data_IF_433145628537
#
_entry.id   IF_433145628537
#
_cell.length_a   1.000
_cell.length_b   1.000
_cell.length_c   1.000
_cell.angle_alpha   90.00
_cell.angle_beta   90.00
_cell.angle_gamma   90.00
#
_symmetry.space_group_name_H-M   'P 1'
#
loop_
_entity.id
_entity.type
_entity.pdbx_description
1 polymer ?
#
# COMPACT_ATOMS: atom_id res chain seq x y z
N UNK A 1 18.84 6.92 -17.59
CA UNK A 1 18.48 6.13 -15.82
C UNK A 1 17.93 5.04 -15.89
N UNK A 2 18.29 3.63 -16.31
CA UNK A 2 16.93 2.86 -16.37
C UNK A 2 16.74 2.02 -14.67
N UNK A 3 15.85 2.08 -14.19
CA UNK A 3 15.07 1.63 -13.00
C UNK A 3 14.25 0.24 -13.55
N UNK A 4 14.56 -0.83 -12.43
CA UNK A 4 13.84 -1.98 -12.85
C UNK A 4 13.63 -2.46 -11.04
N UNK A 5 12.34 -2.39 -11.54
CA UNK A 5 11.23 -3.08 -10.27
C UNK A 5 10.86 -4.92 -10.35
N UNK A 6 11.23 -5.46 -9.17
CA UNK A 6 10.82 -6.96 -8.95
C UNK A 6 10.50 -7.14 -8.21
N UNK A 7 9.29 -8.19 -8.52
CA UNK A 7 8.41 -8.68 -7.05
C UNK A 7 7.63 -9.77 -7.51
N UNK A 8 7.83 -10.77 -6.55
CA UNK A 8 6.53 -12.31 -6.83
C UNK A 8 5.41 -11.45 -6.64
N UNK A 9 4.63 -10.53 -5.96
CA UNK A 9 3.63 -9.77 -5.33
C UNK A 9 2.64 -9.31 -6.20
N UNK A 10 2.95 -9.50 -7.60
CA UNK A 10 2.17 -8.42 -8.58
C UNK A 10 1.18 -9.64 -9.62
N UNK A 11 -0.15 -9.69 -9.10
CA UNK A 11 -1.55 -9.99 -9.71
C UNK A 11 -2.56 -9.41 -10.29
N UNK A 12 -3.30 -9.71 -11.41
CA UNK A 12 -4.02 -8.52 -11.36
C UNK A 12 -5.26 -8.65 -10.76
N UNK A 13 -5.12 -9.88 -9.22
CA UNK A 13 -5.98 -9.63 -8.35
C UNK A 13 -5.36 -9.19 -7.15
N UNK A 14 -4.23 -8.73 -6.64
CA UNK A 14 -3.33 -8.15 -5.70
C UNK A 14 -3.91 -6.91 -5.68
N UNK A 15 -3.55 -6.43 -3.91
CA UNK A 15 -3.93 -4.90 -4.08
C UNK A 15 -2.52 -3.85 -4.13
N UNK A 16 -2.59 -3.47 -2.74
CA UNK A 16 -1.56 -2.78 -2.53
C UNK A 16 -0.14 -2.61 -3.08
N UNK A 17 0.19 -3.58 -3.49
CA UNK A 17 1.55 -3.78 -4.44
C UNK A 17 1.95 -3.55 -5.45
N UNK A 18 0.28 -4.11 -6.48
CA UNK A 18 0.33 -3.76 -7.62
C UNK A 18 -0.25 -2.07 -7.86
N UNK A 19 -0.95 -1.36 -7.23
CA UNK A 19 -1.38 -0.04 -7.40
C UNK A 19 0.08 0.70 -7.00
N UNK A 20 0.73 0.53 -6.18
CA UNK A 20 2.14 1.23 -6.21
C UNK A 20 3.01 1.27 -6.89
N UNK A 21 3.07 -0.05 -8.13
CA UNK A 21 4.04 -0.31 -8.63
C UNK A 21 3.59 0.06 -10.19
N UNK A 22 2.25 0.19 -10.19
CA UNK A 22 1.60 1.08 -11.94
C UNK A 22 1.69 2.35 -11.37
N UNK A 23 1.55 2.99 -10.53
CA UNK A 23 1.60 4.22 -10.11
C UNK A 23 2.60 4.71 -9.89
N UNK A 24 3.59 3.96 -9.93
CA UNK A 24 5.34 4.64 -9.64
C UNK A 24 5.41 4.74 -11.00
N UNK A 25 5.56 3.36 -11.74
CA UNK A 25 5.66 3.51 -13.93
C UNK A 25 4.77 4.11 -14.12
N UNK A 26 3.46 4.84 -13.95
CA UNK A 26 2.87 5.96 -14.91
C UNK A 26 3.77 7.25 -14.17
N UNK A 27 3.93 7.77 -12.91
CA UNK A 27 4.17 8.95 -12.40
C UNK A 27 5.92 8.86 -12.91
N UNK A 28 6.72 7.95 -12.87
CA UNK A 28 8.01 8.21 -13.01
C UNK A 28 7.90 8.82 -15.04
N UNK A 29 6.96 7.57 -15.84
CA UNK A 29 7.06 8.00 -17.43
C UNK A 29 6.51 9.35 -17.53
N UNK A 30 5.58 9.95 -16.39
CA UNK A 30 5.17 11.37 -16.88
C UNK A 30 6.19 12.49 -16.35
N UNK A 31 7.22 12.29 -15.20
CA UNK A 31 7.63 13.33 -14.26
C UNK A 31 8.93 13.68 -14.50
N UNK A 32 9.77 12.00 -15.08
CA UNK A 32 11.36 12.06 -15.74
C UNK A 32 11.52 11.53 -16.66
N UNK A 33 12.62 11.99 -17.13
CA UNK A 33 13.58 11.05 -18.69
C UNK A 33 13.93 9.83 -17.67
N UNK A 34 13.49 8.65 -17.14
CA UNK A 34 14.00 7.59 -16.29
C UNK A 34 13.18 6.49 -17.21
N UNK A 35 13.51 5.56 -17.53
CA UNK A 35 13.46 3.83 -18.06
C UNK A 35 13.34 3.67 -16.87
N UNK A 36 11.92 3.28 -16.98
CA UNK A 36 11.12 1.94 -15.77
C UNK A 36 10.83 0.90 -16.42
N UNK A 37 11.04 -0.47 -16.09
CA UNK A 37 10.73 -1.63 -16.49
C UNK A 37 10.49 -2.66 -15.04
N UNK A 38 9.04 -3.35 -14.73
CA UNK A 38 8.81 -4.30 -13.85
C UNK A 38 9.10 -5.72 -14.25
N UNK A 39 9.57 -6.51 -13.94
CA UNK A 39 9.82 -8.04 -13.93
C UNK A 39 8.72 -8.66 -12.65
N UNK A 40 8.22 -8.93 -13.12
CA UNK A 40 7.26 -9.24 -12.40
C UNK A 40 6.82 -11.17 -13.03
N UNK A 41 5.96 -11.89 -11.83
CA UNK A 41 5.28 -13.06 -12.51
C UNK A 41 3.81 -13.11 -13.25
N UNK A 42 4.02 -13.88 -14.57
CA UNK A 42 3.55 -13.64 -15.74
C UNK A 42 2.81 -15.10 -16.01
N UNK A 43 1.52 -15.61 -16.78
CA UNK A 43 1.32 -16.44 -17.27
C UNK A 43 2.12 -17.11 -18.29
N UNK A 44 2.95 -16.33 -19.30
CA UNK A 44 4.62 -16.97 -19.99
C UNK A 44 5.16 -15.83 -20.23
N UNK A 45 6.53 -16.07 -20.26
CA UNK A 45 7.34 -15.25 -20.62
C UNK A 45 7.36 -14.10 -21.90
N UNK A 46 7.30 -13.06 -21.19
CA UNK A 46 7.55 -11.54 -22.03
C UNK A 46 8.55 -10.68 -21.56
N UNK A 47 9.19 -10.28 -22.83
CA UNK A 47 10.03 -8.87 -22.39
C UNK A 47 9.43 -7.95 -22.97
N UNK A 48 9.20 -7.14 -22.19
CA UNK A 48 8.57 -6.11 -22.64
C UNK A 48 9.64 -4.52 -21.66
N UNK A 49 11.02 -4.34 -22.32
CA UNK A 49 11.66 -3.39 -21.68
C UNK A 49 10.64 -1.84 -21.48
N UNK A 50 11.46 -1.35 -20.64
CA UNK A 50 10.56 0.25 -20.33
C UNK A 50 8.80 -0.09 -20.19
N UNK A 51 8.20 -0.83 -19.89
CA UNK A 51 7.14 -1.74 -19.71
C UNK A 51 6.99 -2.86 -18.22
N UNK A 52 6.07 -4.07 -18.62
CA UNK A 52 6.35 -4.73 -17.92
C UNK A 52 6.55 -6.40 -18.49
N UNK A 53 8.12 -6.73 -18.12
CA UNK A 53 8.22 -7.84 -18.43
C UNK A 53 7.87 -8.92 -17.20
N UNK A 54 7.13 -10.34 -17.47
CA UNK A 54 6.94 -11.27 -16.91
C UNK A 54 7.37 -12.93 -17.41
N UNK A 55 8.10 -13.09 -15.75
CA UNK A 55 8.07 -14.50 -15.96
C UNK A 55 7.20 -15.94 -15.30
N UNK A 56 7.40 -16.87 -16.53
CA UNK A 56 6.06 -17.31 -16.45
C UNK A 56 6.01 -18.49 -15.20
N UNK A 57 5.08 -18.67 -14.47
CA UNK A 57 5.00 -19.60 -13.57
C UNK A 57 3.39 -20.00 -13.27
N UNK A 58 3.69 -21.24 -12.15
CA UNK A 58 2.45 -21.98 -11.99
C UNK A 58 1.94 -20.98 -11.24
N UNK A 59 0.16 -21.12 -11.53
CA UNK A 59 -0.53 -20.51 -10.14
C UNK A 59 -0.68 -21.68 -8.56
N UNK A 60 -0.47 -20.45 -7.60
CA UNK A 60 -0.46 -21.01 -6.60
C UNK A 60 -1.56 -21.54 -5.66
N UNK A 61 -2.28 -22.57 -5.89
CA UNK A 61 -3.25 -22.84 -5.03
C UNK A 61 -3.66 -21.97 -3.91
N UNK A 62 -5.15 -21.49 -3.96
CA UNK A 62 -5.48 -21.11 -2.36
C UNK A 62 -4.87 -19.89 -2.19
N UNK A 63 -4.52 -18.76 -3.03
CA UNK A 63 -3.55 -17.67 -3.37
C UNK A 63 -5.09 -16.91 -4.60
N UNK A 64 -4.27 -15.60 -4.61
CA UNK A 64 -5.67 -14.76 -5.06
C UNK A 64 -4.77 -14.53 -6.58
N UNK A 65 -4.72 -15.63 -7.04
CA UNK A 65 -3.90 -15.46 -8.51
C UNK A 65 -2.49 -15.45 -8.58
N UNK A 66 -1.70 -15.57 -7.57
CA UNK A 66 -0.59 -15.52 -7.30
C UNK A 66 0.18 -16.41 -8.15
N UNK A 67 1.53 -16.01 -9.14
CA UNK A 67 1.91 -17.12 -9.78
C UNK A 67 3.56 -17.25 -8.88
N UNK A 68 3.95 -18.69 -9.37
CA UNK A 68 5.48 -18.76 -8.78
C UNK A 68 6.24 -19.40 -10.11
N UNK A 69 7.31 -18.53 -10.60
CA UNK A 69 8.33 -19.17 -11.60
C UNK A 69 9.49 -19.49 -10.38
N UNK A 70 9.93 -20.71 -10.84
CA UNK A 70 10.66 -21.62 -9.95
C UNK A 70 11.88 -21.29 -9.92
N UNK A 71 12.43 -20.76 -11.25
CA UNK A 71 13.53 -21.08 -11.88
C UNK A 71 14.38 -19.20 -11.54
N UNK A 72 14.96 -19.31 -10.24
CA UNK A 72 15.68 -18.01 -9.96
C UNK A 72 17.18 -17.25 -11.24
N UNK A 73 17.27 -18.84 -12.19
CA UNK A 73 18.42 -17.88 -13.11
C UNK A 73 17.72 -17.11 -14.10
N UNK A 74 16.37 -17.98 -14.47
CA UNK A 74 15.64 -17.27 -15.70
C UNK A 74 15.55 -15.44 -15.35
N UNK A 75 15.28 -15.85 -13.85
CA UNK A 75 14.95 -14.11 -13.25
C UNK A 75 16.56 -13.51 -13.57
N UNK A 76 17.39 -13.74 -12.87
CA UNK A 76 18.72 -13.33 -13.05
C UNK A 76 19.29 -12.78 -14.20
N UNK A 77 19.67 -13.99 -15.19
CA UNK A 77 19.33 -13.56 -16.57
C UNK A 77 18.48 -12.38 -17.27
N UNK A 78 17.22 -12.35 -16.89
CA UNK A 78 16.46 -11.35 -17.35
C UNK A 78 16.78 -9.77 -16.85
N UNK A 79 17.09 -10.04 -15.43
CA UNK A 79 17.44 -8.92 -14.63
C UNK A 79 19.02 -8.21 -15.74
N UNK A 80 20.18 -9.10 -15.53
CA UNK A 80 21.16 -9.06 -16.37
C UNK A 80 21.01 -8.14 -18.12
N UNK A 81 20.21 -8.86 -18.35
CA UNK A 81 19.79 -8.67 -20.11
C UNK A 81 19.11 -7.06 -19.84
N UNK A 82 18.83 -6.62 -18.79
CA UNK A 82 17.45 -5.22 -18.96
C UNK A 82 18.42 -4.29 -18.77
N UNK A 83 20.11 -4.56 -18.06
CA UNK A 83 21.00 -3.44 -18.04
C UNK A 83 20.88 -2.22 -16.78
N UNK A 84 20.03 -2.67 -16.03
CA UNK A 84 19.18 -1.61 -14.99
C UNK A 84 20.49 -0.74 -14.56
N UNK A 85 20.22 -0.11 -14.29
CA UNK A 85 20.99 1.15 -13.07
C UNK A 85 21.00 1.24 -12.38
N UNK A 86 19.68 0.48 -11.46
CA UNK A 86 19.16 0.30 -10.12
C UNK A 86 18.35 -0.61 -9.94
N UNK A 87 18.46 -1.13 -9.22
CA UNK A 87 17.57 -2.54 -9.18
C UNK A 87 16.42 -2.16 -7.37
N UNK A 88 15.15 -2.07 -7.76
CA UNK A 88 14.16 -2.17 -6.52
C UNK A 88 13.79 -3.41 -6.42
N UNK A 89 13.74 -4.18 -5.15
CA UNK A 89 13.28 -5.63 -4.55
C UNK A 89 11.79 -5.25 -3.91
N UNK A 90 10.47 -5.51 -4.29
CA UNK A 90 9.38 -5.59 -3.45
C UNK A 90 8.82 -6.45 -2.61
N UNK A 91 10.15 -7.59 -2.36
CA UNK A 91 9.47 -8.78 -1.65
C UNK A 91 10.60 -9.25 -0.84
N UNK A 92 10.73 -10.10 -0.31
CA UNK A 92 11.63 -10.87 0.52
C UNK A 92 12.49 -12.21 0.01
N UNK A 93 11.68 -12.54 -1.14
CA UNK A 93 11.83 -13.84 -1.83
C UNK A 93 13.17 -13.68 -2.87
N UNK A 94 13.10 -14.99 -3.69
CA UNK A 94 14.23 -15.27 -4.78
C UNK A 94 14.19 -13.80 -5.88
N UNK A 95 13.16 -13.13 -5.74
CA UNK A 95 13.43 -11.63 -7.01
C UNK A 95 14.63 -10.70 -6.13
N UNK A 96 14.62 -10.75 -4.74
CA UNK A 96 15.28 -10.34 -3.99
C UNK A 96 16.67 -10.78 -3.82
N UNK A 97 17.00 -11.77 -4.16
CA UNK A 97 18.55 -12.54 -4.08
C UNK A 97 19.10 -12.29 -5.78
N UNK A 98 18.18 -12.37 -6.60
CA UNK A 98 18.44 -12.06 -7.98
C UNK A 98 19.02 -10.74 -7.77
N UNK A 99 17.94 -9.51 -7.83
CA UNK A 99 18.69 -8.42 -7.63
C UNK A 99 20.03 -7.76 -7.04
N UNK A 100 20.04 -8.83 -5.85
CA UNK A 100 20.97 -8.26 -4.80
C UNK A 100 22.47 -8.77 -5.62
N UNK A 101 22.32 -9.88 -6.12
CA UNK A 101 23.86 -10.58 -7.10
C UNK A 101 23.25 -9.90 -8.26
N UNK A 102 22.84 -9.72 -9.09
CA UNK A 102 23.12 -8.93 -10.15
C UNK A 102 23.39 -7.80 -9.92
N UNK A 103 23.27 -6.72 -8.81
CA UNK A 103 23.92 -5.42 -8.44
C UNK A 103 25.19 -5.68 -8.17
N UNK A 104 25.37 -6.52 -7.46
CA UNK A 104 26.67 -6.85 -6.89
C UNK A 104 27.47 -6.95 -8.09
N UNK A 105 27.20 -7.62 -9.21
CA UNK A 105 28.12 -8.15 -10.12
C UNK A 105 28.30 -7.17 -11.41
N UNK A 106 27.12 -6.29 -11.34
CA UNK A 106 27.28 -5.25 -12.51
C UNK A 106 27.23 -3.44 -11.68
N UNK A 107 27.99 -3.95 -10.33
CA UNK A 107 28.22 -2.36 -9.51
C UNK A 107 27.53 -1.41 -9.29
N UNK A 108 26.41 -1.81 -9.51
CA UNK A 108 25.32 -0.68 -9.60
C UNK A 108 24.63 -0.73 -8.37
N UNK A 109 23.47 0.41 -7.72
CA UNK A 109 22.66 0.14 -6.25
C UNK A 109 21.82 -0.57 -6.19
N UNK A 110 21.31 -1.28 -5.25
CA UNK A 110 20.05 -2.45 -5.28
C UNK A 110 19.32 -1.38 -4.03
N UNK A 111 18.18 -1.56 -4.25
CA UNK A 111 16.59 -0.73 -2.84
C UNK A 111 15.99 -2.05 -3.15
N UNK A 112 15.65 -2.14 -1.79
CA UNK A 112 14.47 -3.13 -1.26
C UNK A 112 13.48 -1.85 -0.32
N UNK A 113 11.51 -2.24 -1.26
CA UNK A 113 11.01 -2.15 -0.37
C UNK A 113 10.34 -2.77 0.55
N UNK A 114 9.92 -2.64 1.69
CA UNK A 114 9.51 -3.59 2.60
C UNK A 114 7.52 -3.22 2.96
N UNK A 115 7.14 -3.91 1.84
CA UNK A 115 6.09 -3.93 1.81
C UNK A 115 5.09 -4.72 2.69
N UNK A 116 5.57 -5.80 3.49
CA UNK A 116 5.22 -6.60 4.25
C UNK A 116 6.30 -7.27 5.03
N UNK A 117 5.47 -7.21 6.28
CA UNK A 117 6.19 -8.04 7.25
C UNK A 117 6.29 -9.41 7.61
N UNK A 118 6.85 -9.89 6.83
CA UNK A 118 7.30 -11.66 6.60
C UNK A 118 7.65 -12.50 7.90
N UNK A 119 8.40 -11.85 9.21
CA UNK A 119 8.60 -12.50 10.54
C UNK A 119 7.31 -12.46 11.20
N UNK A 120 6.66 -11.71 11.02
CA UNK A 120 5.14 -11.52 11.46
C UNK A 120 4.29 -12.61 11.43
N UNK A 121 4.35 -12.50 9.87
CA UNK A 121 3.33 -13.44 8.83
C UNK A 121 3.42 -14.74 9.32
N UNK A 122 4.75 -15.40 9.52
CA UNK A 122 5.23 -16.45 9.82
C UNK A 122 4.82 -16.75 11.05
N UNK A 123 5.39 -15.86 11.77
CA UNK A 123 5.17 -16.07 13.77
C UNK A 123 3.83 -16.53 13.78
N UNK A 124 2.67 -16.18 13.16
CA UNK A 124 1.44 -16.26 13.57
C UNK A 124 1.06 -17.94 13.14
N UNK A 125 1.99 -18.74 12.44
CA UNK A 125 1.78 -20.20 11.93
C UNK A 125 2.67 -20.95 12.99
N UNK A 126 4.11 -20.26 12.94
CA UNK A 126 5.35 -21.24 13.58
C UNK A 126 5.64 -20.67 14.86
N UNK A 127 5.06 -20.07 15.63
CA UNK A 127 5.12 -19.06 16.66
C UNK A 127 6.50 -18.36 16.58
N UNK A 128 6.98 -17.87 17.99
CA UNK A 128 8.32 -17.11 18.05
C UNK A 128 9.64 -17.44 17.55
N UNK A 129 9.45 -18.79 17.28
CA UNK A 129 10.79 -19.39 16.62
C UNK A 129 10.78 -19.33 15.58
N UNK A 130 9.83 -19.25 14.49
CA UNK A 130 9.38 -19.08 13.25
C UNK A 130 9.48 -17.69 13.45
N UNK A 131 9.25 -17.08 14.05
CA UNK A 131 9.25 -15.23 13.94
C UNK A 131 10.91 -15.10 14.02
N UNK A 132 11.71 -15.12 14.43
CA UNK A 132 13.12 -15.01 14.55
C UNK A 132 14.04 -15.87 14.02
N UNK A 133 14.01 -16.83 13.16
CA UNK A 133 14.47 -17.41 12.12
C UNK A 133 13.67 -16.12 11.30
N UNK A 134 12.90 -16.36 11.10
CA UNK A 134 12.77 -15.51 9.47
C UNK A 134 13.17 -13.86 9.91
N UNK A 135 13.30 -13.31 10.99
CA UNK A 135 13.73 -12.07 11.27
C UNK A 135 15.33 -12.16 11.06
N UNK A 136 15.96 -13.24 11.44
CA UNK A 136 16.95 -13.68 11.14
C UNK A 136 17.61 -12.86 9.76
N UNK A 137 16.50 -14.00 9.11
CA UNK A 137 16.59 -14.34 7.21
C UNK A 137 16.59 -12.99 6.50
N UNK A 138 15.33 -12.20 7.14
CA UNK A 138 14.76 -10.84 6.27
C UNK A 138 16.87 -9.80 6.54
N UNK A 139 17.08 -10.18 8.24
CA UNK A 139 18.47 -9.02 8.30
C UNK A 139 19.85 -9.30 7.43
N UNK A 140 19.67 -10.71 7.17
CA UNK A 140 20.67 -11.45 6.47
C UNK A 140 20.67 -11.41 4.93
N UNK A 141 19.48 -10.83 3.90
CA UNK A 141 18.88 -10.60 3.12
C UNK A 141 19.62 -9.15 2.62
N UNK A 142 18.65 -8.03 3.77
CA UNK A 142 18.88 -6.91 3.69
C UNK A 142 20.11 -6.28 3.62
N UNK A 143 21.35 -7.14 4.35
CA UNK A 143 22.71 -6.67 4.77
C UNK A 143 23.22 -6.42 3.21
N UNK A 144 22.79 -7.21 1.93
CA UNK A 144 23.28 -6.78 0.38
C UNK A 144 22.51 -5.57 -0.44
N UNK A 145 21.60 -4.76 0.66
CA UNK A 145 21.12 -3.10 0.03
C UNK A 145 21.44 -2.11 0.27
N UNK A 146 21.31 -1.59 -0.30
CA UNK A 146 22.19 -0.11 -0.29
C UNK A 146 21.30 0.77 0.33
N UNK A 147 19.45 0.51 0.27
CA UNK A 147 18.86 1.10 0.99
C UNK A 147 17.36 0.10 1.35
N UNK A 148 16.67 -0.24 2.46
CA UNK A 148 15.38 -1.24 2.66
C UNK A 148 14.68 0.16 2.81
N UNK A 149 13.72 1.03 2.13
CA UNK A 149 12.19 1.80 2.16
C UNK A 149 11.45 1.11 3.16
N UNK A 150 10.88 1.73 3.79
CA UNK A 150 9.72 1.24 4.94
C UNK A 150 8.55 2.30 4.71
N UNK A 151 7.51 1.31 4.73
CA UNK A 151 6.32 2.48 4.72
C UNK A 151 5.87 3.28 5.65
N UNK A 152 6.30 3.04 6.91
CA UNK A 152 5.77 3.28 8.49
C UNK A 152 7.24 3.56 9.34
N UNK A 153 6.77 4.79 10.12
CA UNK A 153 7.69 4.34 11.32
C UNK A 153 7.86 3.32 11.90
N UNK A 154 7.04 2.38 12.23
CA UNK A 154 6.72 1.55 13.27
C UNK A 154 7.28 0.27 11.90
N UNK A 155 7.55 0.50 10.68
CA UNK A 155 8.28 -0.78 10.45
C UNK A 155 9.85 -0.12 9.56
N UNK A 156 9.84 1.38 10.13
CA UNK A 156 11.10 1.44 10.24
C UNK A 156 12.45 0.97 11.38
N UNK A 157 11.43 1.52 12.61
CA UNK A 157 11.64 0.90 13.66
C UNK A 157 11.89 -0.44 14.31
N UNK A 158 10.59 -1.14 13.48
CA UNK A 158 11.21 -3.17 13.61
C UNK A 158 12.26 -3.47 12.74
N UNK A 159 12.26 -2.92 11.64
CA UNK A 159 14.11 -3.42 10.84
C UNK A 159 15.01 -2.76 11.81
N UNK A 160 15.26 -1.92 11.95
CA UNK A 160 16.23 -1.73 13.05
C UNK A 160 16.26 -2.23 14.24
N UNK A 161 15.23 -2.53 14.90
CA UNK A 161 15.31 -3.69 16.15
C UNK A 161 15.77 -4.91 15.66
N UNK A 162 15.77 -5.40 14.29
CA UNK A 162 16.31 -6.77 13.74
C UNK A 162 17.73 -6.59 13.47
N UNK A 163 18.08 -5.54 13.37
CA UNK A 163 19.52 -4.96 13.02
C UNK A 163 19.66 -4.58 11.61
N UNK A 164 18.85 -4.55 10.14
CA UNK A 164 18.65 -4.24 9.34
C UNK A 164 19.40 -2.51 9.07
N UNK A 165 20.47 -2.49 8.52
CA UNK A 165 20.95 -1.16 8.17
C UNK A 165 20.25 -0.50 6.88
N UNK A 166 20.70 1.04 7.12
CA UNK A 166 20.31 2.00 5.78
C UNK A 166 18.67 1.64 5.66
N UNK A 167 17.88 1.74 6.74
CA UNK A 167 16.28 1.80 6.58
C UNK A 167 15.54 3.15 6.35
N UNK A 168 14.89 3.57 5.58
CA UNK A 168 14.44 4.73 4.87
C UNK A 168 13.28 4.58 5.19
N UNK A 169 12.43 5.53 6.03
CA UNK A 169 10.70 6.28 5.70
C UNK A 169 10.54 6.08 4.62
N UNK A 170 9.90 6.02 3.74
CA UNK A 170 9.10 5.90 2.55
C UNK A 170 7.79 6.08 2.62
N UNK A 171 6.84 6.74 2.73
CA UNK A 171 5.34 6.86 2.73
C UNK A 171 5.07 6.32 1.39
N UNK A 172 3.67 5.54 1.65
CA UNK A 172 3.11 5.54 0.07
C UNK A 172 1.97 6.47 0.15
N UNK A 173 1.94 6.68 -1.35
CA UNK A 173 0.96 7.72 -1.54
C UNK A 173 -0.43 7.08 -1.93
N UNK A 174 -1.63 8.34 -2.17
CA UNK A 174 -2.78 7.69 -2.78
C UNK A 174 -2.80 8.91 -4.22
N UNK A 175 -4.01 8.58 -5.09
CA UNK A 175 -4.21 9.01 -6.05
C UNK A 175 -5.54 9.57 -5.81
N UNK A 176 -5.21 10.93 -5.39
CA UNK A 176 -6.25 12.22 -4.95
C UNK A 176 -7.49 12.66 -5.86
N UNK A 177 -6.81 12.36 -7.45
CA UNK A 177 -7.78 12.11 -8.57
C UNK A 177 -8.86 11.54 -8.43
N UNK A 178 -8.38 9.70 -8.12
CA UNK A 178 -9.32 9.17 -8.50
C UNK A 178 -10.38 9.48 -6.48
N UNK A 179 -9.17 9.25 -5.87
CA UNK A 179 -10.32 9.28 -4.53
C UNK A 179 -10.43 10.66 -3.99
N UNK A 180 -11.23 10.92 -4.32
CA UNK A 180 -11.89 12.69 -4.10
C UNK A 180 -13.22 12.49 -3.81
N UNK A 181 -13.97 13.62 -2.34
CA UNK A 181 -15.09 13.71 -1.92
C UNK A 181 -16.16 14.19 -3.49
N UNK A 182 -15.59 14.18 -4.23
CA UNK A 182 -16.65 14.49 -5.82
C UNK A 182 -17.09 13.25 -6.19
N UNK A 183 -16.42 11.70 -5.66
CA UNK A 183 -17.02 11.19 -6.29
C UNK A 183 -18.59 10.12 -5.22
N UNK A 184 -18.53 10.87 -4.04
CA UNK A 184 -19.83 10.96 -3.69
C UNK A 184 -21.21 10.77 -4.22
N UNK A 185 -22.22 9.39 -4.34
CA UNK A 185 -23.47 9.77 -4.62
C UNK A 185 -24.22 9.13 -3.48
N UNK A 186 -25.36 9.29 -3.95
CA UNK A 186 -26.56 8.83 -3.33
C UNK A 186 -26.78 7.26 -3.37
N UNK A 187 -26.84 7.06 -4.53
CA UNK A 187 -27.00 5.86 -5.80
C UNK A 187 -26.91 4.41 -4.69
N UNK A 188 -25.54 4.59 -3.87
CA UNK A 188 -24.91 3.25 -3.65
C UNK A 188 -25.61 2.70 -1.69
N UNK A 189 -26.65 4.01 -1.36
CA UNK A 189 -27.61 4.05 -0.30
C UNK A 189 -28.91 3.08 -0.57
N UNK A 190 -29.16 3.89 -2.26
CA UNK A 190 -30.53 3.48 -2.56
C UNK A 190 -30.39 1.83 -2.65
N UNK A 191 -29.26 1.37 -3.74
CA UNK A 191 -28.92 0.01 -4.15
C UNK A 191 -28.87 -0.79 -2.89
N UNK A 192 -28.19 -0.81 -1.79
CA UNK A 192 -28.08 -1.01 -0.45
C UNK A 192 -29.83 -0.83 0.08
N UNK A 193 -30.73 -0.44 -0.07
CA UNK A 193 -31.93 -0.20 0.22
C UNK A 193 -31.98 0.26 1.90
N UNK A 194 -30.43 1.25 1.47
CA UNK A 194 -30.91 2.15 3.58
C UNK A 194 -31.39 3.72 3.02
N UNK A 195 -32.00 3.87 4.38
CA UNK A 195 -32.96 5.14 4.38
C UNK A 195 -31.59 6.19 4.10
N UNK A 196 -31.91 7.22 4.44
CA UNK A 196 -31.21 8.41 4.86
C UNK A 196 -30.27 8.55 5.59
N UNK A 197 -31.25 8.36 7.10
CA UNK A 197 -30.86 8.88 8.52
C UNK A 197 -30.10 7.15 8.83
N UNK A 198 -29.79 6.26 8.19
CA UNK A 198 -28.86 5.17 8.26
C UNK A 198 -27.33 5.63 8.26
N UNK A 199 -26.64 5.16 9.37
CA UNK A 199 -25.11 5.53 9.74
C UNK A 199 -24.85 4.83 8.93
N UNK A 200 -23.94 4.89 8.08
CA UNK A 200 -23.30 4.24 7.16
C UNK A 200 -21.94 4.19 7.28
N UNK A 201 -21.79 3.10 7.63
CA UNK A 201 -19.95 2.67 7.82
C UNK A 201 -19.60 2.08 6.88
N UNK A 202 -18.11 2.03 5.93
CA UNK A 202 -17.40 0.90 4.89
C UNK A 202 -15.97 0.54 5.76
N UNK A 203 -15.98 -0.62 5.61
CA UNK A 203 -15.12 -1.71 5.10
C UNK A 203 -14.43 -2.32 4.21
N UNK A 204 -13.10 -1.70 3.35
CA UNK A 204 -12.65 -2.44 2.80
C UNK A 204 -11.40 -2.97 2.49
N UNK A 205 -11.25 -4.06 2.06
CA UNK A 205 -10.00 -4.94 1.90
C UNK A 205 -10.39 -6.25 1.96
N UNK A 206 -9.55 -7.34 2.06
CA UNK A 206 -9.58 -8.62 2.01
C UNK A 206 -10.14 -9.16 2.83
N UNK A 207 -10.80 -9.81 3.36
CA UNK A 207 -11.23 -10.45 4.21
C UNK A 207 -10.32 -11.78 4.69
N UNK A 208 -9.31 -11.59 5.39
CA UNK A 208 -8.53 -11.77 5.59
C UNK A 208 -8.04 -11.75 7.43
N UNK A 209 -7.83 -13.12 8.23
CA UNK A 209 -7.38 -12.71 9.39
C UNK A 209 -7.16 -11.86 10.39
N UNK A 210 -5.70 -11.12 9.40
CA UNK A 210 -4.77 -10.20 10.36
C UNK A 210 -5.72 -8.92 10.31
N UNK A 211 -7.12 -8.98 9.45
CA UNK A 211 -7.76 -7.83 9.30
C UNK A 211 -9.10 -7.81 10.58
N UNK A 212 -8.92 -8.76 11.49
CA UNK A 212 -9.75 -8.82 12.28
C UNK A 212 -11.31 -8.70 11.85
N UNK A 213 -11.97 -8.87 11.27
CA UNK A 213 -13.40 -8.82 10.52
C UNK A 213 -14.49 -9.12 11.72
N UNK A 214 -14.17 -10.24 12.52
CA UNK A 214 -14.75 -10.36 13.48
C UNK A 214 -15.43 -9.33 14.54
N UNK A 215 -14.36 -8.41 15.12
CA UNK A 215 -14.52 -7.17 15.93
C UNK A 215 -15.32 -6.26 15.18
N UNK A 216 -15.42 -6.13 13.87
CA UNK A 216 -16.19 -5.23 13.54
C UNK A 216 -17.84 -5.87 13.56
N UNK A 217 -17.94 -7.50 12.97
CA UNK A 217 -19.23 -7.71 13.03
C UNK A 217 -20.00 -7.79 14.51
N UNK A 218 -18.70 -8.00 15.50
CA UNK A 218 -19.33 -7.75 16.97
C UNK A 218 -19.91 -6.46 17.48
N UNK A 219 -18.96 -5.42 16.85
CA UNK A 219 -19.09 -3.75 17.12
C UNK A 219 -20.66 -3.88 16.47
N UNK A 220 -21.16 -3.96 15.36
CA UNK A 220 -21.85 -3.36 14.45
C UNK A 220 -23.29 -4.51 14.98
N UNK A 221 -23.17 -5.72 15.55
CA UNK A 221 -24.31 -6.43 16.19
C UNK A 221 -24.80 -6.05 17.52
N UNK A 222 -23.79 -4.86 18.52
CA UNK A 222 -23.97 -4.40 19.76
C UNK A 222 -24.50 -2.83 19.39
N UNK A 223 -24.23 -1.94 18.35
CA UNK A 223 -24.99 -0.91 17.90
C UNK A 223 -26.19 -1.02 17.01
N UNK A 224 -26.73 -2.07 16.53
CA UNK A 224 -27.56 -2.16 15.70
C UNK A 224 -28.14 -1.16 14.96
N UNK A 225 -29.24 -0.85 14.75
CA UNK A 225 -30.04 0.28 13.98
C UNK A 225 -30.09 1.61 14.84
N UNK A 226 -29.16 3.08 14.27
CA UNK A 226 -29.68 2.68 12.52
C UNK A 226 -28.39 2.96 12.28
N UNK A 227 -27.18 1.78 12.71
CA UNK A 227 -25.85 1.77 12.19
C UNK A 227 -26.04 1.05 11.47
N UNK A 228 -25.17 0.64 10.21
CA UNK A 228 -24.87 -0.46 9.14
C UNK A 228 -23.37 -0.12 8.72
N UNK A 229 -22.89 -1.63 8.80
CA UNK A 229 -21.32 -1.78 8.21
C UNK A 229 -21.94 -2.25 6.59
N UNK A 230 -21.15 -2.22 5.59
CA UNK A 230 -20.92 -2.03 4.50
C UNK A 230 -19.21 -2.29 4.59
N UNK A 231 -19.36 -3.91 3.73
CA UNK A 231 -18.34 -4.73 3.64
C UNK A 231 -17.47 -4.64 2.03
N UNK A 232 -16.86 -3.89 1.84
CA UNK A 232 -16.26 -4.26 0.41
C UNK A 232 -14.60 -5.46 0.25
N UNK A 233 -14.66 -6.47 -0.28
CA UNK A 233 -13.67 -7.23 -0.92
C UNK A 233 -13.82 -8.78 -0.51
N UNK A 234 -14.83 -9.27 -0.15
CA UNK A 234 -15.15 -10.57 -0.24
C UNK A 234 -15.65 -11.14 -1.60
N UNK A 235 -15.85 -12.72 -1.63
CA UNK A 235 -15.53 -13.27 -3.45
C UNK A 235 -17.32 -13.25 -3.72
N UNK A 236 -18.35 -12.74 -2.86
CA UNK A 236 -19.97 -12.82 -3.37
C UNK A 236 -20.23 -11.85 -2.56
N UNK A 237 -21.71 -11.16 -2.91
CA UNK A 237 -22.57 -10.30 -1.90
C UNK A 237 -23.18 -11.28 -1.08
N UNK A 238 -23.24 -10.89 0.19
CA UNK A 238 -23.53 -11.07 0.97
C UNK A 238 -24.23 -10.38 2.15
N UNK A 239 -25.83 -10.95 3.02
CA UNK A 239 -26.35 -10.36 4.05
C UNK A 239 -25.51 -11.34 5.45
N UNK A 240 -25.02 -10.99 6.21
CA UNK A 240 -24.68 -12.08 7.11
C UNK A 240 -26.13 -11.65 8.70
N UNK A 241 -25.90 -10.44 8.64
CA UNK A 241 -26.60 -9.87 9.62
C UNK A 241 -27.87 -8.64 8.43
N UNK A 242 -28.75 -8.20 9.63
CA UNK A 242 -29.86 -7.31 9.10
C UNK A 242 -29.13 -5.92 9.06
N UNK A 243 -27.80 -5.31 10.05
CA UNK A 243 -27.33 -4.26 9.10
C UNK A 243 -25.74 -4.36 8.87
N UNK A 244 -25.52 -5.39 8.04
CA UNK A 244 -24.65 -6.02 7.17
C UNK A 244 -24.66 -6.10 5.87
N UNK A 245 -24.07 -5.39 5.25
CA UNK A 245 -24.16 -5.47 4.22
C UNK A 245 -22.15 -6.36 3.03
N UNK A 246 -22.19 -7.22 2.89
CA UNK A 246 -21.00 -7.78 1.95
C UNK A 246 -21.22 -7.51 0.60
N UNK A 247 -20.34 -6.93 0.19
CA UNK A 247 -19.96 -6.99 -1.77
C UNK A 247 -18.89 -7.30 -1.66
N UNK A 248 -18.43 -8.15 -3.08
CA UNK A 248 -17.51 -8.56 -3.89
C UNK A 248 -16.18 -7.69 -3.98
N UNK A 249 -15.14 -8.00 -4.02
CA UNK A 249 -13.72 -7.08 -4.35
C UNK A 249 -14.28 -6.32 -5.64
N UNK A 250 -13.81 -4.81 -5.49
CA UNK A 250 -13.64 -3.68 -6.32
C UNK A 250 -12.50 -3.97 -7.06
N UNK A 251 -12.51 -3.94 -8.24
CA UNK A 251 -11.36 -4.24 -8.82
C UNK A 251 -10.70 -2.55 -9.80
N UNK A 252 -11.70 -1.93 -9.99
CA UNK A 252 -12.07 -0.50 -10.46
C UNK A 252 -11.73 0.46 -8.91
N UNK A 253 -10.49 1.46 -8.95
CA UNK A 253 -10.65 2.21 -8.19
C UNK A 253 -11.64 3.13 -7.97
N UNK A 254 -11.93 3.58 -9.30
CA UNK A 254 -13.06 4.74 -9.55
C UNK A 254 -14.52 3.92 -8.18
N UNK A 255 -14.87 2.90 -8.80
CA UNK A 255 -15.61 1.86 -8.30
C UNK A 255 -15.51 2.22 -6.33
N UNK A 256 -14.51 1.72 -6.29
CA UNK A 256 -13.70 2.01 -4.33
C UNK A 256 -13.66 3.06 -4.55
N UNK A 257 -13.70 4.10 -4.86
CA UNK A 257 -13.69 5.30 -4.93
C UNK A 257 -15.28 6.18 -4.14
N UNK A 258 -16.01 5.52 -5.34
CA UNK A 258 -17.26 6.08 -4.81
C UNK A 258 -17.91 5.18 -3.92
N UNK A 259 -17.43 3.98 -3.49
CA UNK A 259 -17.76 3.27 -2.07
C UNK A 259 -17.55 4.34 -1.02
N UNK A 260 -16.16 4.34 -1.05
CA UNK A 260 -15.91 5.10 0.24
C UNK A 260 -16.24 6.36 0.41
N UNK A 261 -15.92 7.44 -1.06
CA UNK A 261 -16.99 8.59 -0.58
C UNK A 261 -18.32 8.84 -0.23
N UNK A 262 -19.07 7.53 -0.46
CA UNK A 262 -20.28 7.36 -0.35
C UNK A 262 -20.86 6.84 1.06
N UNK A 263 -19.90 6.75 1.85
CA UNK A 263 -20.06 6.18 3.01
C UNK A 263 -19.95 7.49 4.09
N UNK A 264 -20.41 7.39 5.42
CA UNK A 264 -20.23 8.47 6.52
C UNK A 264 -18.41 7.97 7.05
N UNK A 265 -18.03 7.24 7.32
CA UNK A 265 -16.63 7.06 7.83
C UNK A 265 -15.93 5.27 7.29
N UNK A 266 -15.18 5.76 7.41
CA UNK A 266 -14.33 4.19 6.99
C UNK A 266 -13.99 3.72 8.65
N UNK A 267 -14.18 1.96 8.79
CA UNK A 267 -13.79 1.43 9.90
C UNK A 267 -13.21 0.63 9.91
N UNK A 268 -12.17 0.28 10.77
CA UNK A 268 -10.80 -0.48 10.17
C UNK A 268 -10.04 -1.07 11.83
N UNK A 269 -10.61 -2.69 11.82
CA UNK A 269 -9.98 -3.37 12.74
C UNK A 269 -8.77 -4.41 12.67
N UNK A 270 -8.02 -4.34 11.67
CA UNK A 270 -7.24 -4.91 11.44
C UNK A 270 -5.65 -4.18 12.30
N UNK A 271 -4.92 -5.18 12.91
CA UNK A 271 -3.52 -4.71 14.16
C UNK A 271 -2.49 -5.06 13.53
N UNK A 272 -2.47 -5.37 12.11
CA UNK A 272 -1.30 -5.43 11.35
C UNK A 272 -0.85 -4.85 10.41
N UNK A 273 -1.24 -3.70 10.20
CA UNK A 273 -1.50 -3.00 9.31
C UNK A 273 0.48 -2.37 9.47
N UNK A 274 1.09 -2.62 7.87
CA UNK A 274 2.32 -2.18 7.65
C UNK A 274 2.45 -0.79 7.45
N UNK A 275 1.17 -0.22 6.36
CA UNK A 275 1.19 1.38 5.83
C UNK A 275 -0.59 0.88 6.27
N UNK A 276 -1.49 0.53 5.38
CA UNK A 276 -3.18 0.83 5.47
C UNK A 276 -3.42 2.08 4.17
N UNK A 277 -3.05 1.36 3.23
CA UNK A 277 -3.59 2.30 2.04
C UNK A 277 -5.28 2.87 2.18
N UNK A 278 -5.92 1.92 2.08
CA UNK A 278 -7.81 2.25 2.38
C UNK A 278 -8.24 3.31 3.47
N UNK A 279 -6.83 3.12 4.45
CA UNK A 279 -7.03 4.54 5.04
C UNK A 279 -6.84 5.58 4.64
N UNK A 280 -6.09 5.47 4.05
CA UNK A 280 -5.55 7.20 3.30
C UNK A 280 -6.60 7.34 2.21
N UNK A 281 -6.74 6.60 1.07
CA UNK A 281 -8.09 6.30 0.27
C UNK A 281 -9.14 7.01 0.50
N UNK A 282 -9.55 6.72 2.09
CA UNK A 282 -11.32 6.98 2.48
C UNK A 282 -10.50 8.25 2.86
N UNK A 283 -9.35 8.63 3.82
CA UNK A 283 -9.43 10.38 4.09
C UNK A 283 -8.74 10.91 2.42
N UNK A 284 -8.63 10.77 1.69
CA UNK A 284 -8.66 11.40 0.42
C UNK A 284 -10.02 11.53 -0.38
N UNK A 285 -11.18 10.81 0.35
CA UNK A 285 -12.43 11.15 -0.45
C UNK A 285 -13.04 12.08 1.14
N UNK A 286 -12.34 12.53 1.92
CA UNK A 286 -12.47 13.43 2.84
C UNK A 286 -13.82 13.01 4.05
N UNK A 287 -13.38 10.96 3.77
CA UNK A 287 -13.98 10.70 5.21
C UNK A 287 -13.11 10.69 6.56
N UNK A 288 -14.19 10.67 7.80
CA UNK A 288 -13.31 10.55 9.00
C UNK A 288 -13.12 8.84 9.40
N UNK A 289 -12.64 8.49 9.85
CA UNK A 289 -11.82 6.97 9.96
C UNK A 289 -12.25 6.60 11.86
N UNK A 290 -12.80 5.65 11.62
CA UNK A 290 -12.71 5.19 12.64
C UNK A 290 -11.69 3.61 12.64
N UNK A 291 -10.87 3.15 13.71
CA UNK A 291 -9.69 2.62 13.51
C UNK A 291 -9.21 2.00 14.78
N UNK A 292 -8.53 0.76 14.92
CA UNK A 292 -7.63 0.47 16.11
C UNK A 292 -6.57 0.98 16.50
N UNK A 293 -6.17 1.28 17.66
CA UNK A 293 -4.90 1.77 17.92
C UNK A 293 -3.75 0.76 17.65
N UNK A 294 -3.31 0.09 16.68
CA UNK A 294 -2.46 -0.75 16.04
C UNK A 294 -1.77 -0.91 14.99
N UNK A 295 -0.42 -1.28 15.29
CA UNK A 295 0.49 -1.18 13.71
C UNK A 295 0.77 0.37 12.92
N UNK A 296 0.82 0.55 12.26
CA UNK A 296 0.80 1.19 11.36
C UNK A 296 -0.27 3.14 11.72
N UNK A 297 -1.74 2.44 11.69
CA UNK A 297 -2.71 3.22 11.71
C UNK A 297 -2.66 4.31 12.72
N UNK A 298 -1.90 4.92 13.43
CA UNK A 298 -1.68 5.84 14.55
C UNK A 298 -0.52 7.19 13.97
N UNK A 299 -0.21 6.51 13.04
CA UNK A 299 0.49 7.84 11.91
C UNK A 299 0.22 8.40 11.07
N UNK A 300 -1.13 8.02 10.57
CA UNK A 300 -2.34 8.69 9.73
C UNK A 300 -3.57 8.99 10.88
N UNK A 301 -4.20 8.64 11.36
CA UNK A 301 -4.82 8.93 12.69
C UNK A 301 -5.21 8.85 13.98
N UNK A 302 -5.43 10.32 14.20
CA UNK A 302 -5.51 11.36 15.64
C UNK A 302 -7.03 11.70 15.82
N UNK A 303 -7.03 12.55 16.66
CA UNK A 303 -8.31 12.79 17.18
C UNK A 303 -9.10 13.99 15.99
N UNK A 304 -8.05 14.52 15.40
CA UNK A 304 -8.24 15.80 14.26
C UNK A 304 -9.11 14.94 12.83
N UNK A 305 -8.86 13.48 12.54
CA UNK A 305 -9.30 12.88 11.54
C UNK A 305 -10.25 11.81 11.80
N UNK A 306 -10.24 11.22 13.06
CA UNK A 306 -10.73 10.16 13.53
C UNK A 306 -11.23 9.83 14.93
N UNK A 307 -11.23 8.58 15.38
CA UNK A 307 -11.16 7.73 16.67
C UNK A 307 -10.16 6.65 16.48
N UNK A 308 -9.45 6.49 17.38
CA UNK A 308 -8.75 5.12 17.72
C UNK A 308 -9.67 4.86 18.58
N UNK A 309 -9.67 3.06 18.46
CA UNK A 309 -10.35 2.15 19.58
C UNK A 309 -9.22 1.19 19.97
N UNK A 310 -9.34 0.85 21.47
CA UNK A 310 -8.18 -0.26 21.75
C UNK A 310 -8.32 -1.33 20.92
N UNK A 311 -7.46 -2.37 20.26
CA UNK A 311 -7.81 -3.55 19.35
C UNK A 311 -7.77 -4.65 20.24
N UNK A 312 -8.73 -5.44 19.58
CA UNK A 312 -9.55 -6.84 19.75
C UNK A 312 -10.30 -6.44 21.05
N UNK A 313 -11.19 -5.17 20.73
CA UNK A 313 -12.27 -4.76 21.46
C UNK A 313 -13.66 -4.43 21.04
N UNK A 314 -14.10 -5.42 20.66
CA UNK A 314 -15.61 -5.07 19.83
C UNK A 314 -16.48 -4.08 20.52
N UNK A 315 -16.68 -4.17 21.75
CA UNK A 315 -17.44 -3.19 22.63
C UNK A 315 -16.50 -1.69 22.53
N UNK A 316 -15.93 -1.35 22.77
CA UNK A 316 -14.74 -0.43 22.50
C UNK A 316 -15.18 0.26 21.08
N UNK A 317 -14.65 -0.75 20.07
CA UNK A 317 -15.04 -0.34 18.68
C UNK A 317 -16.31 0.24 18.74
N UNK A 318 -17.10 -0.25 19.51
CA UNK A 318 -18.55 0.11 19.03
C UNK A 318 -18.95 1.75 19.69
N UNK A 319 -18.79 1.75 20.95
CA UNK A 319 -18.09 2.96 21.53
C UNK A 319 -17.83 3.93 20.79
N UNK A 320 -16.36 3.89 20.20
CA UNK A 320 -15.59 4.83 19.10
C UNK A 320 -16.77 5.06 17.84
N UNK A 321 -17.18 4.06 17.01
CA UNK A 321 -18.23 4.32 16.46
C UNK A 321 -19.32 5.50 16.87
N UNK A 322 -20.15 4.88 17.86
CA UNK A 322 -20.45 5.98 18.18
C UNK A 322 -20.34 7.41 18.60
N UNK A 323 -19.44 7.47 19.13
CA UNK A 323 -18.66 9.15 19.07
C UNK A 323 -18.48 9.27 18.41
N UNK A 324 -18.22 9.03 17.16
CA UNK A 324 -17.87 9.56 15.80
C UNK A 324 -18.74 10.81 15.28
N UNK A 325 -20.11 10.15 15.75
CA UNK A 325 -21.54 10.54 15.59
C UNK A 325 -21.88 12.07 16.42
N UNK A 326 -21.18 12.62 17.67
CA UNK A 326 -21.10 13.34 18.12
C UNK A 326 -20.15 14.79 17.59
N UNK A 327 -19.72 13.99 16.97
CA UNK A 327 -18.29 14.81 16.07
C UNK A 327 -18.82 15.26 14.84
N UNK A 328 -18.39 16.71 14.45
CA UNK A 328 -18.80 17.15 12.97
C UNK A 328 -18.08 16.17 12.06
N UNK A 329 -18.33 15.73 11.48
CA UNK A 329 -18.29 14.74 10.12
C UNK A 329 -17.27 14.98 9.07
N UNK A 330 -18.30 16.13 8.90
CA UNK A 330 -17.29 17.43 7.44
C UNK A 330 -15.73 17.83 8.17
N UNK A 331 -16.22 18.32 9.24
CA UNK A 331 -14.70 18.81 9.74
C UNK A 331 -13.68 17.82 10.05
N UNK A 332 -14.08 16.76 10.40
CA UNK A 332 -13.22 15.35 10.50
C UNK A 332 -12.64 14.83 8.93
N UNK A 333 -13.51 14.87 8.27
CA UNK A 333 -13.32 14.60 6.73
C UNK A 333 -12.57 15.33 5.92
N UNK A 334 -12.63 16.92 5.95
CA UNK A 334 -12.15 17.47 5.61
C UNK A 334 -10.44 17.83 6.24
N UNK A 335 -10.29 17.68 7.68
CA UNK A 335 -8.90 17.24 7.98
C UNK A 335 -8.33 16.47 7.75
N UNK A 336 -8.72 15.44 7.71
CA UNK A 336 -8.74 13.83 6.89
C UNK A 336 -7.80 14.10 5.54
N UNK A 337 -8.88 14.85 4.37
CA UNK A 337 -8.29 15.18 3.08
C UNK A 337 -7.37 16.20 3.41
N UNK A 338 -6.95 17.08 3.50
CA UNK A 338 -6.31 18.27 3.93
C UNK A 338 -4.96 17.09 4.11
N UNK A 339 -4.64 16.58 5.32
CA UNK A 339 -3.59 16.15 5.98
C UNK A 339 -3.08 14.57 4.52
N UNK A 340 -4.07 14.19 3.96
CA UNK A 340 -3.32 13.06 2.86
C UNK A 340 -3.02 14.43 1.71
N UNK A 341 -3.43 14.89 1.52
CA UNK A 341 -3.30 16.56 0.25
C UNK A 341 -1.88 16.50 0.66
N UNK A 342 -1.44 17.03 1.83
CA UNK A 342 0.02 17.92 2.39
C UNK A 342 0.99 16.80 2.54
N UNK A 343 0.53 14.98 2.68
CA UNK A 343 1.72 14.51 2.74
C UNK A 343 1.65 12.96 2.11
N UNK A 344 0.59 12.55 1.38
CA UNK A 344 0.36 11.43 1.07
C UNK A 344 -0.06 10.91 -0.23
N UNK A 345 0.49 11.60 -1.25
CA UNK A 345 -0.01 11.76 -3.12
C UNK A 345 0.91 11.14 -3.13
N UNK A 346 0.60 10.50 -4.40
CA UNK A 346 2.00 9.46 -5.39
C UNK A 346 2.84 10.10 -5.40
N UNK A 347 2.76 11.75 -5.95
CA UNK A 347 3.59 12.95 -6.44
C UNK A 347 4.81 12.95 -5.27
N UNK A 348 4.06 13.33 -3.92
CA UNK A 348 5.23 13.51 -2.89
C UNK A 348 6.11 12.47 -2.85
N UNK A 349 5.60 10.88 -2.64
CA UNK A 349 5.91 9.44 -2.25
C UNK A 349 6.60 9.59 -3.60
N UNK A 350 6.40 9.57 -4.75
CA UNK A 350 7.94 9.04 -5.61
C UNK A 350 8.58 10.22 -6.01
N UNK A 351 8.42 11.71 -5.93
CA UNK A 351 9.52 12.21 -5.82
C UNK A 351 10.86 12.80 -4.86
N UNK A 352 10.27 11.94 -3.51
CA UNK A 352 11.11 11.92 -2.70
C UNK A 352 11.95 10.03 -3.01
N UNK A 353 11.08 9.52 -3.38
CA UNK A 353 12.14 8.24 -3.71
C UNK A 353 12.85 8.10 -5.01
N UNK A 354 12.18 9.04 -5.69
CA UNK A 354 13.06 8.94 -7.01
C UNK A 354 14.68 9.90 -6.27
N UNK A 355 14.32 10.60 -5.53
CA UNK A 355 15.62 11.54 -4.93
C UNK A 355 16.38 10.92 -4.68
N UNK A 356 16.22 9.73 -3.60
CA UNK A 356 16.71 8.88 -3.09
C UNK A 356 17.77 7.98 -4.14
N UNK A 357 16.79 7.07 -5.10
CA UNK A 357 17.44 6.81 -5.76
C UNK A 357 18.66 7.16 -6.70
N UNK A 358 18.14 8.67 -7.21
CA UNK A 358 18.81 9.52 -7.96
C UNK A 358 20.52 10.10 -7.28
N UNK A 359 20.54 9.92 -5.88
CA UNK A 359 21.38 9.89 -4.42
C UNK A 359 22.57 8.71 -4.57
N UNK A 360 21.68 7.49 -4.50
CA UNK A 360 22.28 5.93 -5.04
C UNK A 360 23.35 6.00 -6.34
N UNK A 361 22.65 6.31 -7.30
CA UNK A 361 23.34 5.97 -7.82
C UNK A 361 24.54 6.83 -8.64
N UNK A 362 24.17 8.36 -7.76
CA UNK A 362 25.20 9.55 -8.43
C UNK A 362 26.57 9.19 -7.60
N UNK A 363 26.07 8.20 -5.67
CA UNK A 363 27.65 8.10 -4.95
C UNK A 363 28.43 6.99 -5.81
N UNK A 364 27.80 6.25 -6.54
CA UNK A 364 28.48 4.85 -7.13
C UNK A 364 29.40 5.16 -8.84
N UNK A 365 28.88 6.60 -9.09
CA UNK A 365 29.63 7.17 -10.15
C UNK A 365 31.14 8.03 -9.64
N UNK A 366 32.04 7.54 -10.71
CA UNK A 366 33.48 8.47 -10.32
C UNK A 366 32.62 9.86 -10.45
N UNK A 367 33.07 11.10 -9.63
CA UNK A 367 32.63 12.02 -9.20
C UNK A 367 31.94 12.88 -10.54
N UNK A 368 30.89 12.92 -11.28
CA UNK A 368 30.50 13.74 -12.70
C UNK A 368 30.04 15.03 -11.85
N UNK A 369 30.10 16.34 -12.15
CA UNK A 369 29.93 17.67 -12.06
C UNK A 369 28.35 17.82 -11.87
N UNK A 370 27.95 18.14 -10.47
CA UNK A 370 26.48 18.65 -10.17
C UNK A 370 25.69 19.31 -11.15
N UNK A 371 26.12 19.90 -12.22
CA UNK A 371 25.49 20.32 -13.30
C UNK A 371 24.67 19.18 -14.18
N UNK A 372 25.19 17.91 -14.29
CA UNK A 372 23.86 17.02 -14.51
C UNK A 372 22.98 16.41 -13.85
N UNK A 373 22.67 16.45 -12.94
CA UNK A 373 21.65 16.30 -11.78
C UNK A 373 20.36 16.93 -11.70
N UNK A 374 20.84 18.05 -12.21
CA UNK A 374 19.37 18.74 -12.67
C UNK A 374 18.67 18.74 -13.41
N UNK A 375 19.82 17.73 -14.86
CA UNK A 375 19.18 17.87 -15.94
C UNK A 375 18.08 16.79 -16.04
N UNK A 376 18.20 15.64 -14.96
CA UNK A 376 17.86 14.12 -14.57
C UNK A 376 15.96 14.17 -14.42
N UNK A 377 15.85 15.34 -13.87
CA UNK A 377 14.30 15.66 -13.26
C UNK A 377 14.01 16.94 -13.98
N UNK A 378 13.55 17.26 -14.83
CA UNK A 378 12.71 18.13 -15.35
C UNK A 378 11.31 17.99 -14.75
N UNK A 379 10.86 18.80 -13.84
CA UNK A 379 9.64 18.90 -13.24
C UNK A 379 9.11 20.13 -14.58
N UNK A 380 7.83 19.12 -15.05
CA UNK A 380 6.88 20.29 -15.84
C UNK A 380 6.63 21.48 -15.32
N UNK A 381 6.11 22.44 -15.88
CA UNK A 381 5.70 23.95 -15.38
C UNK A 381 4.10 23.94 -14.98
N UNK A 382 3.68 22.43 -15.31
CA UNK A 382 2.00 22.39 -14.82
C UNK A 382 1.49 22.99 -13.98
N UNK A 383 2.64 22.52 -12.28
CA UNK A 383 1.70 22.24 -11.45
C UNK A 383 1.65 23.71 -10.54
N UNK A 384 2.41 24.96 -11.16
CA UNK A 384 2.28 26.23 -10.56
C UNK A 384 0.99 27.15 -10.81
N UNK A 385 -0.11 26.26 -11.25
CA UNK A 385 -1.70 26.80 -11.42
C UNK A 385 -2.42 26.62 -10.34
N UNK A 386 -2.22 26.00 -9.11
CA UNK A 386 -3.03 25.74 -8.12
C UNK A 386 -2.90 26.37 -6.71
N UNK A 387 -2.21 27.56 -6.50
CA UNK A 387 -2.76 28.57 -5.26
C UNK A 387 -3.05 29.79 -5.80
N UNK A 388 -4.06 30.16 -6.07
CA UNK A 388 -4.73 31.76 -5.40
C UNK A 388 -6.27 31.69 -5.81
N UNK A 389 -7.25 30.99 -5.35
CA UNK A 389 -8.44 31.74 -5.04
C UNK A 389 -9.41 30.95 -4.11
#
# INVERSE_FOLDING_TARGET
MHLVDTTLFYSPTSGGIRRYLNAKHAWLKANTAWEHTMVVPGPEDRVDRGDVCTLGGFVVPGTFNYRLPLNPQRWTDLLLALEPSLIEAGDQFHPAWCAAHVARRRGIPVAAFYHSNLPQIIGRRAGGLGERAVGRYVKWLYEGFDVVFAPSRLMCAYLNHLGVRHTMYQPLGVDTGIFSPERRTDQLREQLGLSRDTRLLVYAGRFAGEKNLPVLLQAFARLGSPYHLLMVGGDHEARPETNVTMLPFRRDSRELAQVLASADALVHAGTKETFGLVILESMACGRPVVAVNAGAIPEFVDDSVGILAPPNNPAAMAQAIAALYDRDLNKLGTAARTRVLQRYTWNQAFHSQTMAYAALVGSRRPAVSAREVNELVTVSPHDQQYTAE
#
